data_IF_600763042798
#
_entry.id   IF_600763042798
#
_cell.length_a   1.000
_cell.length_b   1.000
_cell.length_c   1.000
_cell.angle_alpha   90.00
_cell.angle_beta   90.00
_cell.angle_gamma   90.00
#
_symmetry.space_group_name_H-M   'P 1'
#
loop_
_entity.id
_entity.type
_entity.pdbx_description
1 polymer ?
#
# COMPACT_ATOMS: atom_id res chain seq x y z
N UNK A 1 -13.54 33.33 27.97
CA UNK A 1 -13.99 32.30 27.84
C UNK A 1 -13.95 31.68 26.41
N UNK A 2 -13.32 31.60 25.50
CA UNK A 2 -13.32 30.98 24.31
C UNK A 2 -12.15 29.83 24.04
N UNK A 3 -12.63 28.43 23.76
CA UNK A 3 -11.43 27.51 24.35
C UNK A 3 -10.83 27.58 23.04
N UNK A 4 -9.08 27.53 23.47
CA UNK A 4 -8.46 27.95 22.47
C UNK A 4 -7.76 26.38 23.05
N UNK A 5 -8.11 25.33 22.62
CA UNK A 5 -7.48 24.18 22.88
C UNK A 5 -8.44 23.06 21.83
N UNK A 6 -8.38 22.86 20.30
CA UNK A 6 -8.33 21.69 19.80
C UNK A 6 -8.14 21.50 18.41
N UNK A 7 -6.57 22.35 18.23
CA UNK A 7 -6.23 21.61 16.94
C UNK A 7 -4.76 21.21 16.65
N UNK A 8 -4.45 20.45 17.76
CA UNK A 8 -3.10 19.95 17.80
C UNK A 8 -3.09 18.59 18.44
N UNK A 9 -4.47 17.95 18.09
CA UNK A 9 -4.35 16.49 17.63
C UNK A 9 -5.15 15.77 16.30
N UNK A 10 -5.60 16.93 15.37
CA UNK A 10 -5.68 16.27 14.13
C UNK A 10 -4.58 16.74 13.61
N UNK A 11 -3.85 17.16 13.92
CA UNK A 11 -2.02 17.64 12.88
C UNK A 11 -0.96 16.20 13.40
N UNK A 12 -1.46 15.36 14.40
CA UNK A 12 -0.54 14.35 14.94
C UNK A 12 -1.22 12.72 13.95
N UNK A 13 -2.17 12.48 13.61
CA UNK A 13 -2.48 11.62 12.47
C UNK A 13 -2.64 11.73 10.89
N UNK A 14 -1.98 13.28 10.61
CA UNK A 14 -1.60 13.66 9.42
C UNK A 14 0.03 13.52 9.24
N UNK A 15 0.90 13.22 10.21
CA UNK A 15 2.28 12.71 10.00
C UNK A 15 2.58 11.52 8.66
N UNK A 16 1.23 10.71 8.66
CA UNK A 16 1.61 9.29 8.19
C UNK A 16 1.21 9.30 6.74
N UNK A 17 0.45 10.56 6.44
CA UNK A 17 -0.41 10.52 5.05
C UNK A 17 -0.04 11.29 4.16
N UNK A 18 1.55 12.24 4.90
CA UNK A 18 1.98 13.08 4.02
C UNK A 18 3.07 12.91 3.25
N UNK A 19 3.46 11.80 3.66
CA UNK A 19 4.65 11.02 3.11
C UNK A 19 4.29 10.05 1.98
N UNK A 20 2.71 10.38 1.41
CA UNK A 20 2.56 9.56 0.27
C UNK A 20 3.03 10.25 -0.85
N UNK A 21 4.22 10.88 -1.43
CA UNK A 21 4.87 11.38 -2.26
C UNK A 21 4.67 10.51 -3.31
N UNK A 22 3.96 10.17 -4.71
CA UNK A 22 3.37 10.23 -5.59
C UNK A 22 4.43 8.90 -5.94
N UNK A 23 4.23 7.74 -5.25
CA UNK A 23 4.82 6.17 -5.82
C UNK A 23 3.65 5.86 -6.70
N UNK A 24 3.90 5.49 -7.92
CA UNK A 24 2.75 5.56 -8.66
C UNK A 24 2.65 4.08 -9.06
N UNK A 25 3.52 3.47 -8.09
CA UNK A 25 3.45 1.86 -8.17
C UNK A 25 2.41 1.27 -6.91
N UNK A 26 2.42 1.90 -6.49
CA UNK A 26 1.41 1.78 -5.11
C UNK A 26 0.13 1.51 -5.68
N UNK A 27 -0.79 0.38 -5.01
CA UNK A 27 -1.85 -0.26 -5.71
C UNK A 27 -3.19 0.68 -5.28
N UNK A 28 -3.99 0.53 -6.13
CA UNK A 28 -4.97 2.09 -5.57
C UNK A 28 -5.97 1.49 -4.46
N UNK A 29 -6.46 2.27 -3.44
CA UNK A 29 -6.97 1.77 -2.43
C UNK A 29 -7.96 0.55 -2.44
N UNK A 30 -9.05 1.01 -3.69
CA UNK A 30 -9.64 0.15 -4.13
C UNK A 30 -9.68 -1.20 -4.79
N UNK A 31 -8.36 -1.54 -5.42
CA UNK A 31 -7.89 -2.52 -5.88
C UNK A 31 -8.07 -3.84 -4.88
N UNK A 32 -7.52 -3.29 -3.32
CA UNK A 32 -6.75 -4.35 -2.30
C UNK A 32 -8.47 -4.86 -1.73
N UNK A 33 -9.31 -4.41 -1.33
CA UNK A 33 -10.29 -4.87 -0.86
C UNK A 33 -11.59 -3.85 -0.64
N UNK A 34 -12.17 -4.62 0.28
CA UNK A 34 -13.73 -3.87 0.33
C UNK A 34 -13.22 -2.58 0.71
N UNK A 35 -14.01 -1.86 0.46
CA UNK A 35 -13.70 -0.10 1.14
C UNK A 35 -14.74 0.02 1.98
N UNK A 36 -16.14 -0.46 2.30
CA UNK A 36 -17.34 -0.42 3.07
C UNK A 36 -17.84 -0.94 3.58
N UNK A 37 -18.18 -0.87 4.84
CA UNK A 37 -18.71 -2.46 5.62
C UNK A 37 -19.97 -3.39 4.87
N UNK A 38 -20.76 -2.56 4.12
CA UNK A 38 -21.70 -3.12 3.42
C UNK A 38 -20.94 -4.30 2.27
N UNK A 39 -19.51 -3.55 1.57
CA UNK A 39 -19.33 -4.33 0.34
C UNK A 39 -18.33 -5.62 1.19
N UNK A 40 -18.28 -5.49 2.57
CA UNK A 40 -17.55 -6.50 3.04
C UNK A 40 -19.08 -7.50 2.96
N UNK A 41 -19.66 -7.14 3.70
CA UNK A 41 -21.13 -8.10 4.43
C UNK A 41 -22.05 -8.60 2.82
N UNK A 42 -21.55 -8.17 1.59
CA UNK A 42 -22.03 -8.26 0.52
C UNK A 42 -21.54 -9.90 0.49
N UNK A 43 -20.17 -10.09 0.88
CA UNK A 43 -19.12 -10.95 0.21
C UNK A 43 -18.97 -11.96 2.02
N UNK A 44 -20.01 -11.73 2.87
CA UNK A 44 -19.45 -12.73 4.34
C UNK A 44 -18.13 -13.54 4.25
N UNK A 45 -18.85 -14.44 4.11
CA UNK A 45 -18.32 -16.04 4.07
C UNK A 45 -17.28 -16.01 3.00
N UNK A 46 -16.79 -15.08 1.69
CA UNK A 46 -15.67 -15.69 1.15
C UNK A 46 -14.85 -14.86 1.79
N UNK A 47 -15.12 -13.32 2.40
CA UNK A 47 -13.91 -12.71 3.35
C UNK A 47 -13.64 -13.14 4.73
N UNK A 48 -14.39 -13.46 5.01
CA UNK A 48 -14.36 -14.28 6.64
C UNK A 48 -13.57 -15.83 6.58
N UNK A 49 -13.39 -16.44 5.46
CA UNK A 49 -12.64 -17.27 4.93
C UNK A 49 -11.52 -17.12 4.54
N UNK A 50 -11.16 -16.28 3.71
CA UNK A 50 -9.73 -15.84 3.53
C UNK A 50 -8.64 -15.37 4.81
N UNK A 51 -9.21 -14.55 5.94
CA UNK A 51 -8.79 -14.53 7.05
C UNK A 51 -8.53 -15.55 7.83
N UNK A 52 -9.58 -16.57 8.32
CA UNK A 52 -9.50 -17.62 8.83
C UNK A 52 -7.66 -18.61 7.66
N UNK A 53 -8.04 -18.66 6.14
CA UNK A 53 -6.51 -19.34 5.65
C UNK A 53 -5.92 -18.78 6.39
N UNK A 54 -5.46 -17.06 6.51
CA UNK A 54 -4.49 -16.34 6.43
C UNK A 54 -3.97 -16.99 8.44
N UNK A 55 -4.75 -17.94 9.14
CA UNK A 55 -4.49 -17.71 10.35
C UNK A 55 -5.32 -16.97 11.63
N UNK A 56 -5.63 -16.07 11.23
CA UNK A 56 -6.47 -15.40 12.33
C UNK A 56 -7.62 -15.86 12.50
N UNK A 57 -7.51 -15.55 13.63
CA UNK A 57 -9.31 -15.83 14.39
C UNK A 57 -10.41 -14.35 14.27
N UNK A 58 -11.38 -14.34 13.67
CA UNK A 58 -12.15 -13.52 13.84
C UNK A 58 -13.11 -13.12 14.42
N UNK A 59 -13.42 -14.19 15.57
CA UNK A 59 -14.08 -13.95 16.53
C UNK A 59 -14.97 -12.72 17.81
N UNK A 60 -15.20 -12.33 17.63
CA UNK A 60 -15.77 -10.78 18.40
C UNK A 60 -15.25 -9.57 17.83
N UNK A 61 -14.51 -9.89 16.36
CA UNK A 61 -13.86 -8.46 15.49
C UNK A 61 -15.31 -8.00 14.85
N UNK A 62 -15.69 -6.71 15.14
CA UNK A 62 -16.29 -6.03 13.98
C UNK A 62 -15.72 -5.79 12.46
N UNK A 63 -16.93 -5.65 11.19
CA UNK A 63 -16.76 -5.35 10.01
C UNK A 63 -15.55 -4.88 9.72
N UNK A 64 -15.66 -3.65 10.38
CA UNK A 64 -14.44 -2.46 9.99
C UNK A 64 -12.86 -3.31 10.55
N UNK A 65 -12.66 -4.01 11.48
CA UNK A 65 -11.69 -4.37 12.05
C UNK A 65 -10.99 -5.91 10.88
N UNK A 66 -11.90 -6.23 10.69
CA UNK A 66 -11.93 -7.51 9.23
C UNK A 66 -11.78 -7.05 8.07
N UNK A 67 -12.37 -5.93 7.55
CA UNK A 67 -11.74 -5.23 6.90
C UNK A 67 -10.35 -4.87 6.60
N UNK A 68 -9.79 -4.13 7.72
CA UNK A 68 -8.61 -3.74 7.79
C UNK A 68 -7.12 -5.05 7.49
N UNK A 69 -7.69 -6.43 8.59
CA UNK A 69 -6.93 -7.38 8.78
C UNK A 69 -6.77 -7.60 7.17
N UNK A 70 -7.57 -7.79 6.26
CA UNK A 70 -7.73 -8.29 5.12
C UNK A 70 -6.76 -7.53 3.92
N UNK A 71 -7.25 -6.04 4.62
CA UNK A 71 -6.27 -5.24 3.69
C UNK A 71 -5.00 -4.97 3.72
N UNK A 72 -4.29 -4.54 5.01
CA UNK A 72 -2.92 -4.99 5.57
C UNK A 72 -2.83 -6.68 4.99
N UNK A 73 -3.11 -7.43 4.72
CA UNK A 73 -2.55 -8.46 4.63
C UNK A 73 -2.59 -8.59 2.88
N UNK A 74 -3.21 -8.20 2.42
CA UNK A 74 -3.06 -8.32 0.54
C UNK A 74 -2.37 -7.28 -0.12
N UNK A 75 -2.30 -6.40 1.06
CA UNK A 75 -1.01 -5.05 0.71
C UNK A 75 0.36 -5.55 0.66
N UNK A 76 0.33 -6.31 2.13
CA UNK A 76 1.60 -6.84 2.15
C UNK A 76 2.27 -7.42 1.10
N UNK A 77 1.67 -8.44 0.79
CA UNK A 77 1.28 -9.49 -0.33
C UNK A 77 1.91 -9.20 -1.69
N UNK A 78 1.08 -7.89 -2.12
CA UNK A 78 1.06 -6.85 -3.27
C UNK A 78 3.40 -6.30 -3.18
N UNK A 79 3.27 -6.21 -2.20
CA UNK A 79 4.61 -5.54 -1.76
C UNK A 79 6.01 -6.34 -1.71
N UNK A 80 5.60 -7.75 -0.94
CA UNK A 80 6.15 -8.70 -1.43
C UNK A 80 6.33 -8.90 -3.08
N UNK A 81 5.63 -9.36 -3.83
CA UNK A 81 5.39 -9.48 -4.85
C UNK A 81 6.21 -8.32 -5.66
N UNK A 82 6.01 -7.24 -5.53
CA UNK A 82 6.95 -6.15 -6.02
C UNK A 82 8.10 -5.85 -5.74
N UNK A 83 8.62 -6.16 -4.55
CA UNK A 83 9.75 -6.38 -4.28
C UNK A 83 10.56 -7.44 -5.12
N UNK A 84 10.07 -8.58 -5.22
CA UNK A 84 10.59 -9.68 -6.31
C UNK A 84 10.48 -9.51 -7.30
N UNK A 85 9.71 -8.39 -7.99
CA UNK A 85 9.22 -8.38 -9.44
C UNK A 85 10.49 -6.59 -9.73
N UNK A 86 10.52 -6.00 -8.70
CA UNK A 86 11.71 -4.98 -8.74
C UNK A 86 13.44 -5.80 -9.01
N UNK A 87 13.80 -6.48 -8.22
CA UNK A 87 14.91 -7.04 -8.19
C UNK A 87 15.05 -7.73 -9.20
N UNK A 88 14.00 -8.40 -9.68
CA UNK A 88 14.23 -9.44 -10.78
C UNK A 88 14.73 -8.27 -12.23
N UNK A 89 13.85 -7.20 -12.12
CA UNK A 89 14.20 -6.35 -13.51
C UNK A 89 15.06 -5.40 -13.33
N UNK A 90 15.80 -5.25 -12.11
CA UNK A 90 17.32 -4.63 -11.75
C UNK A 90 16.69 -2.87 -11.48
N UNK A 91 15.59 -2.81 -10.85
CA UNK A 91 14.52 -1.86 -10.56
C UNK A 91 15.13 -1.47 -8.64
N UNK A 92 15.34 -0.27 -8.66
CA UNK A 92 14.83 0.46 -7.22
C UNK A 92 13.58 0.14 -7.10
N UNK A 93 14.17 0.82 -5.35
CA UNK A 93 12.55 0.14 -4.58
C UNK A 93 11.49 1.84 -5.24
N UNK A 94 11.95 3.01 -6.07
CA UNK A 94 11.14 4.05 -6.33
C UNK A 94 10.27 3.53 -7.80
N UNK A 95 10.66 2.21 -8.21
CA UNK A 95 9.71 1.53 -9.60
C UNK A 95 10.56 1.95 -10.35
N UNK A 96 11.79 2.26 -10.61
CA UNK A 96 13.02 2.92 -11.55
C UNK A 96 13.63 1.43 -12.03
N UNK A 97 14.43 1.82 -13.02
CA UNK A 97 15.23 0.79 -13.69
C UNK A 97 16.44 1.26 -13.11
N UNK A 98 17.21 0.76 -12.51
CA UNK A 98 18.85 1.34 -11.92
C UNK A 98 19.81 1.97 -12.73
N UNK A 99 20.78 2.81 -12.79
CA UNK A 99 21.73 3.32 -13.63
C UNK A 99 22.12 1.82 -14.52
N UNK A 100 22.90 1.17 -13.71
CA UNK A 100 23.31 -0.75 -14.48
C UNK A 100 22.54 -1.25 -15.35
N UNK A 101 20.81 -1.12 -15.08
CA UNK A 101 20.30 -1.20 -15.85
C UNK A 101 19.68 -0.49 -17.10
N UNK A 102 19.96 0.59 -17.29
CA UNK A 102 19.68 1.55 -18.36
C UNK A 102 20.66 1.45 -19.21
N UNK A 103 22.24 1.47 -18.38
CA UNK A 103 23.30 0.97 -19.01
C UNK A 103 23.35 -0.07 -20.39
N UNK A 104 22.83 -1.31 -19.72
CA UNK A 104 22.91 -2.26 -19.99
C UNK A 104 21.92 -2.33 -21.03
N UNK A 105 20.64 -1.68 -21.24
CA UNK A 105 19.45 -1.63 -21.82
C UNK A 105 20.24 -0.83 -23.48
N UNK A 106 21.42 0.00 -23.26
CA UNK A 106 21.82 1.15 -24.41
C UNK A 106 20.76 2.26 -24.28
N UNK A 107 19.97 2.48 -23.05
CA UNK A 107 19.70 3.88 -22.76
C UNK A 107 19.94 4.88 -22.07
N UNK A 108 21.24 4.54 -21.43
CA UNK A 108 21.87 5.88 -20.51
C UNK A 108 22.01 7.26 -21.52
N UNK A 109 21.19 8.02 -21.87
CA UNK A 109 21.38 9.15 -22.17
C UNK A 109 21.58 9.94 -20.91
N UNK A 110 21.97 10.93 -20.98
CA UNK A 110 22.45 12.25 -19.89
C UNK A 110 20.71 12.53 -19.37
N UNK A 111 19.83 12.99 -20.22
CA UNK A 111 18.35 13.60 -20.07
C UNK A 111 17.53 11.79 -19.10
N UNK A 112 17.90 10.99 -19.40
CA UNK A 112 17.03 9.45 -18.69
C UNK A 112 17.90 9.29 -17.41
N UNK A 113 19.03 9.66 -17.01
CA UNK A 113 19.55 9.84 -15.89
C UNK A 113 19.60 10.53 -15.10
N UNK A 114 19.19 11.68 -15.48
CA UNK A 114 18.67 12.79 -14.89
C UNK A 114 17.82 12.76 -13.53
N UNK A 115 16.49 11.65 -14.53
CA UNK A 115 15.19 11.73 -13.65
C UNK A 115 14.99 10.73 -13.07
N UNK A 116 16.53 9.50 -13.03
CA UNK A 116 16.01 8.01 -11.98
C UNK A 116 17.00 8.27 -10.79
N UNK A 117 17.91 10.08 -10.39
CA UNK A 117 18.20 10.27 -9.28
C UNK A 117 17.48 10.96 -8.44
#
# INVERSE_FOLDING_TARGET
MTSSCETSEYAKTTSSTLYVLINSSNLPYRAVGPVTPIEYESRLERYDDQIKDIGIDIKGKTTEEKIRILREYREKQYEMLQDAVYKQRGWNNKGCPTIEKVKELGIAFDDVISVII
#
